data_IF_905213340210
#
_entry.id   IF_905213340210
#
_cell.length_a   1.000
_cell.length_b   1.000
_cell.length_c   1.000
_cell.angle_alpha   90.00
_cell.angle_beta   90.00
_cell.angle_gamma   90.00
#
_symmetry.space_group_name_H-M   'P 1'
#
loop_
_entity.id
_entity.type
_entity.pdbx_description
1 polymer ?
#
# COMPACT_ATOMS: atom_id res chain seq x y z
N UNK A 1 13.99 22.13 7.74
CA UNK A 1 12.89 20.88 6.95
C UNK A 1 13.48 20.16 6.56
N UNK A 2 13.29 18.60 6.89
CA UNK A 2 13.51 17.60 6.05
C UNK A 2 12.37 17.43 5.20
N UNK A 3 12.67 17.49 3.60
CA UNK A 3 12.02 17.02 2.67
C UNK A 3 13.03 16.42 1.64
N UNK A 4 13.28 15.15 1.56
CA UNK A 4 13.21 14.69 0.61
C UNK A 4 12.41 13.38 -0.11
N UNK A 5 11.08 13.84 -0.90
CA UNK A 5 9.77 12.75 -1.14
C UNK A 5 10.52 11.35 -1.55
N UNK A 6 10.82 11.13 -0.60
CA UNK A 6 11.21 9.20 -0.59
C UNK A 6 9.95 8.75 -1.32
N UNK A 7 10.34 8.35 -2.25
CA UNK A 7 9.05 7.11 -3.38
C UNK A 7 8.95 6.04 -2.30
N UNK A 8 7.69 6.24 -1.54
CA UNK A 8 7.80 5.12 -0.28
C UNK A 8 7.61 4.03 -0.80
N UNK A 9 8.89 3.34 0.03
CA UNK A 9 8.85 2.08 0.19
C UNK A 9 8.62 1.38 1.34
N UNK A 10 8.35 0.20 1.48
CA UNK A 10 7.90 -0.98 2.30
C UNK A 10 8.04 -2.12 2.37
N UNK A 11 8.12 -3.53 3.03
CA UNK A 11 8.32 -4.68 2.66
C UNK A 11 6.94 -5.36 2.78
N UNK A 12 6.67 -6.03 2.08
CA UNK A 12 5.54 -7.03 1.95
C UNK A 12 6.29 -8.36 1.62
N UNK A 13 5.61 -9.23 2.59
CA UNK A 13 6.54 -11.03 2.69
C UNK A 13 7.98 -10.95 3.01
N UNK A 14 8.94 -9.94 3.09
CA UNK A 14 10.60 -9.82 2.97
C UNK A 14 11.16 -9.07 1.60
N UNK A 15 9.70 -8.90 0.93
CA UNK A 15 10.70 -8.03 -0.37
C UNK A 15 10.25 -6.55 -0.27
N UNK A 16 11.10 -6.16 -0.75
CA UNK A 16 10.58 -4.53 -0.89
C UNK A 16 9.98 -4.21 -2.28
N UNK A 17 8.81 -3.19 -1.99
CA UNK A 17 8.33 -2.87 -2.99
C UNK A 17 8.25 -1.40 -2.51
N UNK A 18 8.10 -0.53 -4.16
CA UNK A 18 8.40 1.03 -3.97
C UNK A 18 6.74 1.18 -4.44
N UNK A 19 6.27 2.20 -3.75
CA UNK A 19 4.81 3.07 -3.66
C UNK A 19 4.93 4.00 -4.60
N UNK A 20 4.38 4.39 -5.53
CA UNK A 20 3.98 5.93 -5.64
C UNK A 20 3.46 7.00 -4.29
N UNK A 21 2.95 8.08 -4.75
CA UNK A 21 2.49 8.73 -4.15
C UNK A 21 0.81 8.23 -3.65
N UNK A 22 0.81 7.76 -2.67
CA UNK A 22 -0.51 7.63 -1.56
C UNK A 22 -1.16 8.75 -1.13
N UNK A 23 -2.71 8.34 -1.27
CA UNK A 23 -3.52 9.25 -1.03
C UNK A 23 -3.99 9.07 0.53
N UNK A 24 -3.63 10.10 1.18
CA UNK A 24 -4.90 10.21 2.60
C UNK A 24 -5.82 9.79 2.13
N UNK A 25 -6.85 8.84 2.91
CA UNK A 25 -8.01 8.53 3.09
C UNK A 25 -8.59 8.56 5.07
N UNK A 26 -8.86 9.78 5.04
CA UNK A 26 -9.04 9.65 6.46
C UNK A 26 -10.34 9.17 7.08
N UNK A 27 -11.52 9.31 5.73
CA UNK A 27 -12.93 8.79 5.70
C UNK A 27 -12.80 6.96 6.30
N UNK A 28 -11.84 6.85 6.18
CA UNK A 28 -11.52 5.31 6.56
C UNK A 28 -10.43 5.14 8.10
N UNK A 29 -11.21 4.54 9.10
CA UNK A 29 -10.70 4.38 10.20
C UNK A 29 -10.86 2.53 10.77
N UNK A 30 -10.23 2.12 11.31
CA UNK A 30 -10.00 0.87 12.16
C UNK A 30 -9.10 -0.16 11.18
N UNK A 31 -8.68 0.22 10.31
CA UNK A 31 -7.67 -0.51 9.51
C UNK A 31 -6.21 -0.72 10.96
N UNK A 32 -5.66 -1.86 10.92
CA UNK A 32 -4.60 -1.98 11.59
C UNK A 32 -3.10 -1.51 10.83
N UNK A 33 -2.46 -0.38 11.87
CA UNK A 33 -1.30 -0.38 10.70
C UNK A 33 -0.43 -1.60 10.08
N UNK A 34 -0.32 -1.22 8.82
CA UNK A 34 0.54 -2.24 8.06
C UNK A 34 -0.83 -3.42 7.08
N UNK A 35 -2.22 -3.13 8.06
CA UNK A 35 -3.06 -3.83 7.52
C UNK A 35 -3.47 -3.21 5.69
N UNK A 36 -3.70 -4.20 4.83
CA UNK A 36 -4.42 -3.88 3.42
C UNK A 36 -5.81 -4.38 3.38
N UNK A 37 -6.49 -3.61 2.76
CA UNK A 37 -8.08 -4.28 2.36
C UNK A 37 -8.45 -3.09 1.49
N UNK A 38 -8.68 -4.09 0.63
CA UNK A 38 -9.61 -3.65 -0.84
C UNK A 38 -10.98 -3.27 -0.68
N UNK A 39 -11.02 -1.83 -0.88
CA UNK A 39 -12.22 -1.15 -1.32
C UNK A 39 -12.63 -0.88 -2.74
N UNK A 40 -13.19 -1.97 -3.29
CA UNK A 40 -13.87 -1.50 -4.57
C UNK A 40 -12.42 -2.27 -5.96
N UNK A 41 -11.80 -0.92 -6.01
CA UNK A 41 -10.98 -0.68 -6.71
C UNK A 41 -9.88 0.56 -6.15
N UNK A 42 -9.86 0.63 -5.30
CA UNK A 42 -8.55 1.36 -4.16
C UNK A 42 -8.45 0.19 -3.23
N UNK A 43 -7.01 0.41 -2.93
CA UNK A 43 -5.84 -0.67 -1.92
C UNK A 43 -5.73 0.06 -1.20
N UNK A 44 -6.31 0.05 0.13
CA UNK A 44 -6.02 0.99 1.58
C UNK A 44 -5.23 -0.08 2.29
N UNK A 45 -4.33 0.80 2.68
CA UNK A 45 -3.21 0.39 4.11
C UNK A 45 -4.24 1.28 4.90
N UNK A 46 -3.92 0.29 6.12
CA UNK A 46 -3.99 0.82 7.66
C UNK A 46 -2.37 1.39 7.97
N UNK A 47 -2.30 2.68 8.77
CA UNK A 47 -1.66 3.66 9.50
C UNK A 47 -1.96 3.92 10.82
N UNK A 48 -0.63 4.29 11.69
CA UNK A 48 -0.92 4.49 13.20
C UNK A 48 -2.19 5.73 13.19
N UNK A 49 -2.57 6.42 12.42
CA UNK A 49 -3.87 7.46 12.69
C UNK A 49 -4.95 7.21 11.77
N UNK A 50 -4.77 7.15 10.39
CA UNK A 50 -5.52 7.49 9.38
C UNK A 50 -5.29 6.09 8.22
N UNK A 51 -6.17 5.68 7.26
CA UNK A 51 -5.77 4.70 6.27
C UNK A 51 -5.23 5.83 5.07
N UNK A 52 -4.55 4.96 4.23
CA UNK A 52 -3.87 5.45 2.97
C UNK A 52 -4.18 4.61 1.78
N UNK A 53 -4.62 5.51 0.49
CA UNK A 53 -4.36 4.55 -0.64
C UNK A 53 -3.85 4.31 -1.49
N UNK A 54 -3.05 3.48 -1.93
CA UNK A 54 -2.63 3.02 -3.20
C UNK A 54 -3.01 3.29 -4.29
N UNK A 55 -1.96 4.17 -5.02
CA UNK A 55 -2.10 4.19 -6.35
C UNK A 55 -1.53 3.23 -7.33
N UNK A 56 -0.16 3.51 -7.53
CA UNK A 56 0.82 2.53 -7.86
C UNK A 56 1.60 1.35 -6.92
N UNK A 57 1.60 0.59 -7.46
CA UNK A 57 3.34 -0.45 -6.76
C UNK A 57 3.85 -1.02 -7.75
N UNK A 58 5.21 -0.74 -7.20
CA UNK A 58 5.86 -2.21 -7.87
C UNK A 58 6.42 -2.69 -7.18
N UNK A 59 6.16 -3.94 -7.13
CA UNK A 59 6.87 -5.65 -6.72
C UNK A 59 8.45 -5.45 -6.97
N UNK A 60 8.97 -5.93 -6.07
CA UNK A 60 10.19 -6.21 -6.40
C UNK A 60 10.67 -6.73 -7.81
N UNK A 61 11.10 -6.64 -8.78
CA UNK A 61 11.71 -7.05 -10.11
C UNK A 61 10.41 -7.11 -10.95
N UNK A 62 9.08 -6.59 -10.56
CA UNK A 62 8.24 -5.95 -11.71
C UNK A 62 7.97 -4.67 -11.95
N UNK A 63 7.32 -4.66 -13.18
CA UNK A 63 6.72 -2.60 -13.57
C UNK A 63 6.15 -2.21 -12.26
N UNK A 64 5.74 -1.04 -11.98
CA UNK A 64 4.92 -0.26 -12.11
C UNK A 64 3.48 -0.48 -12.40
N UNK A 65 2.79 -1.03 -11.13
CA UNK A 65 1.18 -1.14 -11.72
C UNK A 65 0.36 -0.59 -10.99
N UNK A 66 -0.99 -0.30 -11.45
CA UNK A 66 -2.19 0.25 -10.51
C UNK A 66 -2.11 -1.17 -9.10
N UNK A 67 -2.25 -0.55 -7.58
CA UNK A 67 -2.44 -1.15 -6.86
C UNK A 67 -3.14 -2.29 -6.91
N UNK A 68 -4.51 -1.74 -7.27
CA UNK A 68 -5.72 -2.93 -7.60
C UNK A 68 -5.55 -3.74 -8.78
N UNK A 69 -4.89 -3.63 -9.55
CA UNK A 69 -4.14 -4.85 -10.56
C UNK A 69 -2.92 -5.77 -9.86
N UNK A 70 -2.28 -5.31 -8.84
CA UNK A 70 -1.31 -6.00 -7.90
C UNK A 70 -2.22 -7.10 -6.69
N UNK A 71 -3.09 -5.84 -6.25
CA UNK A 71 -4.23 -6.67 -5.20
C UNK A 71 -5.01 -8.05 -5.87
N UNK A 72 -5.59 -7.57 -7.16
CA UNK A 72 -6.26 -8.72 -7.70
C UNK A 72 -5.36 -9.93 -8.03
N UNK A 73 -4.33 -9.70 -8.40
CA UNK A 73 -2.79 -10.87 -8.44
C UNK A 73 -2.13 -11.57 -7.41
N UNK A 74 -2.72 -10.73 -6.25
CA UNK A 74 -2.41 -11.52 -4.79
C UNK A 74 -3.62 -13.01 -4.28
N UNK A 75 -3.14 -13.55 -4.41
CA UNK A 75 -4.33 -14.96 -3.87
C UNK A 75 -5.09 -14.81 -2.65
N UNK A 76 -3.93 -14.41 -1.49
CA UNK A 76 -4.40 -13.28 -0.24
C UNK A 76 -3.74 -11.39 0.14
N UNK A 77 -4.74 -11.09 0.01
CA UNK A 77 -4.80 -9.67 1.11
C UNK A 77 -4.71 -9.47 1.81
N UNK A 78 -5.56 -10.37 2.90
CA UNK A 78 -5.43 -10.41 3.79
C UNK A 78 -4.97 -11.37 4.57
N UNK A 79 -3.46 -11.92 4.48
CA UNK A 79 -1.96 -12.07 4.93
C UNK A 79 -1.18 -11.13 4.84
N UNK A 80 -0.98 -10.00 3.79
CA UNK A 80 -0.16 -9.40 3.47
C UNK A 80 -0.15 -7.79 4.24
N UNK A 81 0.59 -7.99 5.11
CA UNK A 81 1.11 -6.70 5.60
C UNK A 81 2.11 -6.12 5.55
N UNK A 82 2.18 -4.45 5.53
CA UNK A 82 3.32 -4.06 5.06
C UNK A 82 4.08 -3.37 6.31
N UNK A 83 5.51 -3.88 6.53
CA UNK A 83 6.38 -3.24 7.38
C UNK A 83 6.88 -2.04 6.86
#
# INVERSE_FOLDING_TARGET
GVTPEPGAWTLLDGQRVKLEPVRLRPDVAGLAPGAVSLNGKSVLVGTGSHAVELTRIQPAGKKMMAAADWARGMASLESVVFE
#
